data_IF_742468347507
#
_entry.id   IF_742468347507
#
_cell.length_a   1.000
_cell.length_b   1.000
_cell.length_c   1.000
_cell.angle_alpha   90.00
_cell.angle_beta   90.00
_cell.angle_gamma   90.00
#
_symmetry.space_group_name_H-M   'P 1'
#
loop_
_entity.id
_entity.type
_entity.pdbx_description
1 polymer ?
#
# COMPACT_ATOMS: atom_id res chain seq x y z
N UNK A 1 17.49 -8.93 -10.98
CA UNK A 1 18.28 -10.55 -10.14
C UNK A 1 17.36 -11.76 -11.52
N UNK A 2 16.50 -12.00 -11.64
CA UNK A 2 16.04 -12.93 -12.77
C UNK A 2 16.84 -12.43 -13.99
N UNK A 3 16.62 -11.86 -15.19
CA UNK A 3 17.49 -11.16 -16.10
C UNK A 3 19.19 -11.02 -16.06
N UNK A 4 19.31 -10.75 -15.00
CA UNK A 4 20.56 -10.68 -14.86
C UNK A 4 21.29 -12.65 -15.19
N UNK A 5 20.70 -13.29 -14.14
CA UNK A 5 21.38 -14.69 -14.21
C UNK A 5 20.45 -15.11 -15.01
N UNK A 6 19.94 -14.87 -15.80
CA UNK A 6 19.25 -15.53 -17.31
C UNK A 6 20.27 -15.40 -18.01
N UNK A 7 20.45 -14.40 -18.64
CA UNK A 7 21.65 -13.91 -19.75
C UNK A 7 23.04 -14.53 -18.93
N UNK A 8 23.44 -14.76 -18.01
CA UNK A 8 24.66 -15.04 -17.51
C UNK A 8 24.30 -16.91 -17.49
N UNK A 9 23.17 -17.11 -17.94
CA UNK A 9 22.79 -18.94 -17.80
C UNK A 9 23.56 -19.46 -16.59
N UNK A 10 23.42 -18.54 -15.36
CA UNK A 10 23.48 -19.25 -14.33
C UNK A 10 22.39 -19.70 -13.34
N UNK A 11 21.38 -20.68 -14.11
CA UNK A 11 20.08 -20.86 -13.84
C UNK A 11 20.06 -21.37 -12.24
N UNK A 12 21.09 -22.40 -11.85
CA UNK A 12 20.48 -22.65 -10.43
C UNK A 12 20.58 -21.42 -9.47
N UNK A 13 21.45 -20.75 -9.70
CA UNK A 13 21.12 -19.01 -8.75
C UNK A 13 20.28 -18.28 -8.91
N UNK A 14 19.93 -18.66 -10.58
CA UNK A 14 18.26 -18.08 -10.61
C UNK A 14 17.26 -18.71 -9.61
N UNK A 15 17.06 -19.75 -10.26
CA UNK A 15 15.91 -20.69 -9.46
C UNK A 15 16.07 -20.42 -7.58
N UNK A 16 17.35 -20.78 -6.91
CA UNK A 16 17.45 -20.86 -5.27
C UNK A 16 17.21 -19.21 -5.18
N UNK A 17 17.65 -18.38 -5.89
CA UNK A 17 17.50 -17.17 -5.26
C UNK A 17 15.70 -16.21 -5.09
N UNK A 18 15.21 -16.79 -6.53
CA UNK A 18 14.21 -16.25 -7.06
C UNK A 18 12.97 -17.00 -5.77
N UNK A 19 13.18 -18.33 -5.29
CA UNK A 19 12.71 -19.23 -4.47
C UNK A 19 12.69 -18.79 -2.76
N UNK A 20 13.46 -18.05 -2.72
CA UNK A 20 14.01 -17.76 -1.26
C UNK A 20 13.11 -16.02 -0.96
N UNK A 21 13.32 -15.51 -2.04
CA UNK A 21 12.71 -14.27 -2.11
C UNK A 21 10.69 -14.25 -2.25
N UNK A 22 10.73 -15.86 -2.84
CA UNK A 22 9.42 -16.22 -3.15
C UNK A 22 8.67 -16.61 -1.55
N UNK A 23 9.30 -17.36 -0.71
CA UNK A 23 9.25 -17.93 0.49
C UNK A 23 8.97 -16.74 1.19
N UNK A 24 10.14 -15.64 1.51
CA UNK A 24 9.81 -14.75 2.06
C UNK A 24 8.69 -13.77 1.91
N UNK A 25 8.15 -13.53 0.75
CA UNK A 25 6.90 -12.92 -0.28
C UNK A 25 5.34 -13.61 0.17
N UNK A 26 6.03 -14.84 0.53
CA UNK A 26 4.59 -15.93 0.49
C UNK A 26 4.31 -16.03 1.84
N UNK A 27 5.44 -16.03 2.90
CA UNK A 27 5.19 -15.48 4.15
C UNK A 27 4.39 -13.65 4.92
N UNK A 28 5.00 -13.24 3.89
CA UNK A 28 4.21 -11.67 3.88
C UNK A 28 2.70 -11.14 3.16
N UNK A 29 2.60 -11.89 2.12
CA UNK A 29 1.05 -11.72 1.22
C UNK A 29 0.47 -13.19 0.73
N UNK A 30 1.15 -14.23 0.99
CA UNK A 30 0.09 -15.56 0.40
C UNK A 30 0.61 -15.39 -0.79
N UNK A 31 -0.35 -16.69 -1.58
CA UNK A 31 -0.54 -17.13 -2.82
C UNK A 31 -0.42 -16.15 -3.73
N UNK A 32 -0.32 -14.94 -4.01
CA UNK A 32 -0.25 -13.76 -5.02
C UNK A 32 1.35 -14.12 -5.47
N UNK A 33 2.62 -14.16 -3.95
CA UNK A 33 3.76 -14.59 -4.36
C UNK A 33 4.15 -15.58 -5.65
N UNK A 34 3.38 -16.81 -5.12
CA UNK A 34 3.45 -17.78 -5.68
C UNK A 34 3.03 -17.40 -7.89
N UNK A 35 2.41 -16.84 -7.81
CA UNK A 35 1.48 -16.96 -9.33
C UNK A 35 2.75 -16.11 -9.69
N UNK A 36 2.71 -15.01 -9.03
CA UNK A 36 4.50 -14.11 -9.87
C UNK A 36 5.20 -14.97 -10.15
N UNK A 37 5.81 -15.55 -9.09
CA UNK A 37 7.13 -16.40 -9.15
C UNK A 37 7.18 -17.36 -10.66
N UNK A 38 5.57 -17.98 -10.44
CA UNK A 38 5.32 -18.93 -11.67
C UNK A 38 5.55 -18.19 -12.77
N UNK A 39 4.51 -17.15 -13.24
CA UNK A 39 4.72 -16.48 -14.66
C UNK A 39 5.97 -15.85 -15.15
N UNK A 40 6.71 -15.14 -13.60
CA UNK A 40 7.83 -14.85 -14.38
C UNK A 40 8.81 -15.55 -15.19
N UNK A 41 8.68 -17.14 -14.20
CA UNK A 41 9.80 -17.72 -14.64
C UNK A 41 9.60 -18.66 -16.24
N UNK A 42 8.43 -18.69 -16.19
CA UNK A 42 7.87 -19.42 -17.32
C UNK A 42 7.79 -18.48 -18.61
N UNK A 43 7.31 -17.12 -18.37
CA UNK A 43 7.46 -16.42 -19.43
C UNK A 43 9.16 -15.82 -19.42
N UNK A 44 9.87 -15.99 -18.73
CA UNK A 44 11.38 -15.35 -18.92
C UNK A 44 12.01 -16.65 -19.92
N UNK A 45 11.18 -17.78 -19.63
CA UNK A 45 11.97 -19.30 -20.31
C UNK A 45 11.59 -19.79 -21.61
N UNK A 46 10.19 -19.20 -21.88
CA UNK A 46 9.46 -19.05 -23.16
C UNK A 46 9.78 -17.70 -24.15
N UNK A 47 10.35 -16.72 -23.39
CA UNK A 47 11.03 -15.45 -24.23
C UNK A 47 12.09 -15.64 -24.74
N UNK A 48 12.88 -16.55 -23.39
CA UNK A 48 14.33 -16.70 -24.05
C UNK A 48 14.51 -18.05 -24.83
N UNK A 49 13.52 -18.47 -25.52
CA UNK A 49 13.04 -19.86 -25.89
C UNK A 49 14.19 -21.33 -25.28
N UNK A 50 13.92 -21.02 -23.94
CA UNK A 50 15.09 -22.20 -23.35
C UNK A 50 14.00 -22.80 -22.30
N UNK A 51 12.70 -23.09 -22.74
CA UNK A 51 11.48 -23.45 -21.71
C UNK A 51 12.07 -24.68 -20.80
N UNK A 52 12.81 -25.93 -21.66
CA UNK A 52 13.37 -27.08 -21.16
C UNK A 52 14.32 -26.78 -19.84
N UNK A 53 14.91 -25.62 -19.34
CA UNK A 53 15.59 -25.06 -18.62
C UNK A 53 14.95 -25.06 -17.25
N UNK A 54 12.99 -25.23 -17.34
CA UNK A 54 12.51 -24.79 -16.07
C UNK A 54 12.47 -26.63 -16.01
N UNK A 55 13.08 -27.72 -16.77
CA UNK A 55 12.41 -29.14 -15.83
C UNK A 55 14.58 -29.19 -15.41
N UNK A 56 15.10 -28.31 -14.99
CA UNK A 56 16.57 -28.62 -14.08
C UNK A 56 16.09 -29.17 -13.11
N UNK A 57 17.10 -30.04 -12.05
CA UNK A 57 17.01 -30.14 -11.06
C UNK A 57 17.05 -29.41 -10.35
N UNK A 58 18.04 -28.34 -10.48
CA UNK A 58 18.21 -26.96 -9.26
C UNK A 58 16.50 -26.29 -9.29
N UNK A 59 15.74 -26.30 -10.23
CA UNK A 59 14.93 -25.59 -10.27
C UNK A 59 13.44 -26.23 -9.09
N UNK A 60 13.85 -28.02 -9.25
CA UNK A 60 13.04 -28.71 -7.89
C UNK A 60 13.64 -28.72 -6.80
N UNK A 61 14.94 -28.35 -6.85
CA UNK A 61 15.73 -28.33 -5.64
C UNK A 61 15.03 -26.61 -4.57
N UNK A 62 15.52 -25.69 -5.75
CA UNK A 62 14.16 -24.80 -5.67
C UNK A 62 13.16 -24.91 -4.91
N UNK A 63 12.25 -25.29 -5.19
CA UNK A 63 10.70 -25.61 -5.30
C UNK A 63 10.66 -26.25 -3.60
N UNK A 64 11.74 -27.40 -3.58
CA UNK A 64 12.11 -27.92 -2.15
C UNK A 64 12.37 -27.07 -1.26
N UNK A 65 13.54 -25.92 -1.83
CA UNK A 65 13.89 -24.72 -0.29
C UNK A 65 12.53 -23.96 0.12
N UNK A 66 12.07 -23.53 -1.05
CA UNK A 66 10.32 -23.26 -0.45
C UNK A 66 9.81 -23.57 0.01
N UNK A 67 8.94 -24.94 -0.09
CA UNK A 67 8.04 -25.73 0.52
C UNK A 67 8.88 -26.28 1.97
N UNK A 68 10.02 -26.32 2.22
CA UNK A 68 10.86 -26.20 3.15
C UNK A 68 10.53 -24.58 4.28
N UNK A 69 11.06 -23.79 3.77
CA UNK A 69 10.90 -22.53 4.48
C UNK A 69 9.32 -22.24 4.99
N UNK A 70 8.40 -22.33 3.58
CA UNK A 70 7.28 -22.16 4.45
C UNK A 70 6.35 -22.87 5.05
N UNK A 71 6.46 -24.41 4.30
CA UNK A 71 5.85 -25.43 5.38
C UNK A 71 6.35 -25.60 6.18
N UNK A 72 7.69 -25.27 6.80
CA UNK A 72 8.27 -25.20 8.11
C UNK A 72 8.16 -24.42 8.99
N UNK A 73 7.91 -22.72 8.70
CA UNK A 73 7.06 -22.02 9.22
C UNK A 73 6.03 -22.54 10.13
N UNK A 74 4.74 -23.03 9.04
CA UNK A 74 3.32 -23.20 9.23
C UNK A 74 3.17 -24.85 9.77
N UNK A 75 3.96 -25.70 9.90
CA UNK A 75 4.56 -26.60 10.73
C UNK A 75 5.03 -26.55 12.41
N UNK A 76 5.63 -25.39 12.19
CA UNK A 76 5.85 -24.82 14.23
C UNK A 76 5.26 -24.41 14.35
N UNK A 77 4.42 -23.32 13.49
CA UNK A 77 3.17 -22.92 14.01
C UNK A 77 1.67 -23.21 14.43
N UNK A 78 1.32 -24.50 13.81
CA UNK A 78 0.61 -25.47 14.55
C UNK A 78 0.80 -26.54 15.68
N UNK A 79 2.56 -26.80 15.53
CA UNK A 79 2.83 -27.33 16.67
C UNK A 79 2.26 -26.58 18.57
N UNK A 80 2.53 -24.63 17.83
CA UNK A 80 1.84 -24.00 18.88
C UNK A 80 0.53 -23.75 19.43
N UNK A 81 -0.16 -24.29 18.29
CA UNK A 81 -1.65 -23.56 17.78
C UNK A 81 -2.41 -24.63 16.96
N UNK A 82 -2.79 -25.80 17.68
CA UNK A 82 -2.88 -27.50 17.20
C UNK A 82 -4.75 -26.79 16.94
N UNK A 83 -4.29 -27.71 15.61
CA UNK A 83 -5.69 -27.95 14.36
C UNK A 83 -6.24 -25.92 14.01
N UNK A 84 -5.33 -24.77 14.04
CA UNK A 84 -5.67 -23.93 13.11
C UNK A 84 -5.15 -24.19 11.47
N UNK A 85 -4.28 -25.31 10.90
CA UNK A 85 -3.87 -24.86 9.58
C UNK A 85 -5.07 -25.14 8.96
N UNK A 86 -6.34 -26.18 8.84
CA UNK A 86 -7.37 -25.92 7.93
C UNK A 86 -7.79 -24.56 7.69
N UNK A 87 -8.10 -24.03 8.81
CA UNK A 87 -8.56 -22.67 8.90
C UNK A 87 -7.58 -21.79 8.07
N UNK A 88 -6.01 -21.82 8.33
CA UNK A 88 -5.04 -20.54 7.62
C UNK A 88 -5.13 -21.06 5.98
N UNK A 89 -5.24 -22.31 5.60
CA UNK A 89 -5.58 -23.02 4.39
C UNK A 89 -6.55 -22.34 3.71
N UNK A 90 -8.02 -22.49 4.03
CA UNK A 90 -8.99 -21.93 3.84
C UNK A 90 -9.00 -20.13 3.51
N UNK A 91 -8.34 -19.93 4.63
CA UNK A 91 -8.37 -18.55 4.67
C UNK A 91 -7.23 -17.53 3.29
N UNK A 92 -6.43 -18.40 3.15
CA UNK A 92 -5.22 -18.48 1.92
C UNK A 92 -5.97 -18.34 0.72
N UNK A 93 -6.63 -19.32 0.77
CA UNK A 93 -7.61 -20.08 -0.50
C UNK A 93 -8.62 -18.62 -1.12
N UNK A 94 -9.33 -18.75 -0.01
CA UNK A 94 -10.79 -17.58 0.41
C UNK A 94 -9.99 -16.32 -0.43
N UNK A 95 -8.88 -15.79 0.62
CA UNK A 95 -8.63 -14.26 0.18
C UNK A 95 -8.11 -13.82 -1.36
N UNK A 96 -7.47 -15.08 -1.62
CA UNK A 96 -7.01 -15.29 -3.61
C UNK A 96 -7.99 -15.41 -4.28
N UNK A 97 -9.30 -16.10 -4.03
CA UNK A 97 -10.25 -16.09 -4.61
C UNK A 97 -11.41 -15.42 -4.93
N UNK A 98 -11.47 -14.42 -3.49
CA UNK A 98 -12.80 -13.61 -3.22
C UNK A 98 -12.49 -12.37 -4.44
N UNK A 99 -11.40 -11.93 -4.90
CA UNK A 99 -11.02 -10.88 -5.67
C UNK A 99 -11.02 -11.49 -7.25
N UNK A 100 -11.16 -12.27 -7.32
CA UNK A 100 -10.97 -12.59 -9.20
C UNK A 100 -12.67 -12.74 -9.37
N UNK A 101 -12.98 -12.46 -11.09
CA UNK A 101 -14.15 -11.74 -11.47
C UNK A 101 -15.33 -13.10 -11.46
N UNK A 102 -14.90 -14.34 -11.16
CA UNK A 102 -15.94 -15.34 -10.98
C UNK A 102 -16.96 -15.05 -9.86
N UNK A 103 -16.99 -14.37 -9.05
CA UNK A 103 -17.57 -13.94 -8.08
C UNK A 103 -18.47 -12.46 -8.38
N UNK A 104 -17.78 -11.26 -9.02
CA UNK A 104 -17.70 -10.07 -8.98
C UNK A 104 -19.32 -9.76 -10.37
N UNK A 105 -19.63 -10.81 -11.19
CA UNK A 105 -20.83 -10.74 -12.21
C UNK A 105 -19.97 -10.19 -13.77
N UNK A 106 -20.50 -10.12 -15.03
CA UNK A 106 -19.81 -10.35 -15.83
C UNK A 106 -20.04 -9.03 -16.88
N UNK A 107 -20.34 -8.28 -16.43
CA UNK A 107 -20.78 -6.66 -16.63
C UNK A 107 -19.87 -5.49 -15.76
N UNK A 108 -19.91 -5.84 -14.47
CA UNK A 108 -18.44 -5.40 -13.91
C UNK A 108 -17.01 -5.52 -14.04
N UNK A 109 -16.98 -7.25 -13.98
CA UNK A 109 -15.57 -7.12 -14.98
C UNK A 109 -15.30 -6.94 -16.20
N UNK A 110 -16.53 -7.10 -17.11
CA UNK A 110 -16.34 -6.36 -18.32
C UNK A 110 -16.00 -4.93 -18.64
N UNK A 111 -16.63 -3.88 -17.37
CA UNK A 111 -16.44 -2.78 -17.47
C UNK A 111 -14.61 -2.80 -16.38
N UNK A 112 -14.22 -3.20 -15.55
CA UNK A 112 -13.27 -3.12 -14.93
C UNK A 112 -11.92 -3.37 -16.34
N UNK A 113 -12.28 -3.82 -17.46
CA UNK A 113 -11.11 -4.72 -18.44
C UNK A 113 -10.79 -3.42 -18.98
N UNK A 114 -12.13 -2.33 -19.62
CA UNK A 114 -11.44 -1.04 -19.69
C UNK A 114 -11.47 0.14 -18.66
N UNK A 115 -11.54 0.43 -17.47
CA UNK A 115 -11.23 1.52 -16.92
C UNK A 115 -9.60 1.54 -16.34
N UNK A 116 -9.54 -0.45 -15.75
CA UNK A 116 -8.37 -0.41 -15.03
C UNK A 116 -7.12 -0.25 -15.73
N UNK A 117 -6.88 0.30 -16.81
CA UNK A 117 -5.75 0.69 -17.22
C UNK A 117 -6.10 2.44 -17.37
N UNK A 118 -6.52 2.85 -17.34
CA UNK A 118 -6.93 4.41 -17.16
C UNK A 118 -6.05 4.77 -15.58
N UNK A 119 -7.55 4.23 -15.26
CA UNK A 119 -7.06 3.79 -13.28
C UNK A 119 -5.51 3.96 -12.84
N UNK A 120 -4.99 2.84 -13.07
CA UNK A 120 -3.51 2.30 -13.09
C UNK A 120 -2.61 3.61 -13.63
N UNK A 121 -3.25 4.16 -14.79
CA UNK A 121 -1.90 5.45 -15.04
C UNK A 121 -2.53 6.28 -14.10
N UNK A 122 -3.39 6.59 -14.21
CA UNK A 122 -4.00 7.90 -12.88
C UNK A 122 -2.85 7.71 -11.59
N UNK A 123 -3.73 6.18 -11.53
CA UNK A 123 -2.71 6.11 -9.89
C UNK A 123 -1.70 6.05 -9.52
N UNK A 124 -1.12 6.77 -10.41
CA UNK A 124 0.36 6.62 -10.64
C UNK A 124 0.75 7.63 -11.14
N UNK A 125 0.20 8.55 -11.49
CA UNK A 125 1.11 10.49 -12.09
C UNK A 125 1.49 10.42 -10.96
N UNK A 126 2.57 11.28 -11.31
CA UNK A 126 3.31 11.68 -12.82
C UNK A 126 4.20 10.73 -13.08
N UNK A 127 4.29 9.38 -12.61
CA UNK A 127 5.74 8.76 -12.93
C UNK A 127 4.97 8.14 -14.49
N UNK A 128 3.30 7.69 -14.54
CA UNK A 128 3.36 7.06 -15.69
C UNK A 128 3.49 7.98 -16.73
N UNK A 129 3.50 9.31 -17.14
CA UNK A 129 3.69 10.06 -17.75
C UNK A 129 4.80 9.93 -18.87
N UNK A 130 5.51 9.78 -18.69
CA UNK A 130 6.53 8.90 -19.69
C UNK A 130 6.61 7.53 -20.66
N UNK A 131 5.62 6.96 -20.07
CA UNK A 131 5.08 5.85 -21.20
C UNK A 131 4.29 6.35 -21.90
N UNK A 132 3.52 7.76 -21.87
CA UNK A 132 3.10 8.20 -23.62
C UNK A 132 4.16 8.51 -24.51
N UNK A 133 5.40 8.38 -23.93
CA UNK A 133 6.23 8.89 -25.12
C UNK A 133 6.68 7.28 -26.22
N UNK A 134 6.12 6.24 -26.12
CA UNK A 134 6.25 5.55 -26.35
C UNK A 134 5.17 5.58 -27.91
N UNK A 135 4.14 6.08 -27.86
CA UNK A 135 3.36 6.34 -28.47
C UNK A 135 4.12 7.04 -29.91
N UNK A 136 4.98 7.75 -29.75
CA UNK A 136 6.71 7.90 -31.16
C UNK A 136 6.86 6.78 -32.02
N UNK A 137 6.83 6.83 -32.62
CA UNK A 137 7.43 5.59 -33.59
C UNK A 137 8.89 5.45 -32.91
N UNK A 138 9.45 6.23 -33.20
CA UNK A 138 11.30 6.40 -33.06
C UNK A 138 11.68 6.17 -31.76
N UNK A 139 10.58 6.80 -30.57
CA UNK A 139 10.91 6.52 -29.02
C UNK A 139 10.39 5.04 -28.84
N UNK A 140 9.60 4.55 -29.47
CA UNK A 140 8.99 2.87 -29.38
C UNK A 140 9.80 2.17 -29.85
N UNK A 141 10.83 2.17 -30.95
CA UNK A 141 11.84 1.34 -31.59
C UNK A 141 13.24 1.04 -30.66
N UNK A 142 13.85 2.68 -30.63
CA UNK A 142 14.90 2.53 -29.68
C UNK A 142 14.45 2.02 -28.13
N UNK A 143 13.59 2.30 -27.78
CA UNK A 143 13.47 1.76 -26.70
C UNK A 143 13.39 0.44 -25.93
N UNK A 144 12.43 -0.51 -27.33
CA UNK A 144 12.97 -1.76 -27.07
C UNK A 144 13.81 -2.39 -27.55
N UNK A 145 15.10 -1.50 -28.27
CA UNK A 145 16.55 -2.38 -28.72
C UNK A 145 16.96 -2.59 -27.74
N UNK A 146 17.25 -2.59 -26.70
CA UNK A 146 17.09 -2.77 -25.64
C UNK A 146 16.98 -3.68 -24.69
N UNK A 147 17.27 -5.21 -24.24
CA UNK A 147 16.90 -6.51 -23.99
C UNK A 147 16.07 -6.63 -22.58
N UNK A 148 16.91 -5.49 -22.08
CA UNK A 148 16.32 -5.26 -20.47
C UNK A 148 15.02 -5.00 -20.11
N UNK A 149 14.99 -3.71 -20.85
CA UNK A 149 13.85 -3.01 -21.53
C UNK A 149 12.78 -4.14 -21.69
N UNK A 150 13.18 -5.10 -23.03
CA UNK A 150 11.84 -5.72 -23.35
C UNK A 150 11.45 -6.70 -22.23
N UNK A 151 12.59 -7.64 -21.91
CA UNK A 151 12.07 -7.86 -20.45
C UNK A 151 11.21 -7.60 -19.70
N UNK A 152 11.30 -6.01 -18.79
CA UNK A 152 10.63 -5.19 -18.03
C UNK A 152 9.21 -5.49 -18.69
N UNK A 153 8.55 -5.15 -19.96
CA UNK A 153 7.72 -5.02 -20.27
C UNK A 153 6.80 -5.99 -20.47
N UNK A 154 7.53 -7.88 -20.93
CA UNK A 154 7.08 -8.82 -20.90
C UNK A 154 6.44 -9.21 -19.76
N UNK A 155 7.49 -8.97 -18.44
CA UNK A 155 7.44 -9.27 -17.56
C UNK A 155 5.72 -8.65 -17.02
N UNK A 156 5.78 -7.42 -16.72
CA UNK A 156 5.24 -6.43 -16.68
C UNK A 156 3.73 -6.83 -17.41
N UNK A 157 3.60 -6.87 -18.82
CA UNK A 157 1.92 -7.92 -19.08
C UNK A 157 1.82 -9.10 -19.22
N UNK A 158 2.60 -9.80 -18.95
CA UNK A 158 2.44 -11.47 -18.06
C UNK A 158 1.52 -11.78 -16.54
N UNK A 159 2.63 -10.51 -15.92
CA UNK A 159 1.98 -10.45 -14.42
C UNK A 159 0.48 -9.40 -14.39
N UNK A 160 0.23 -8.45 -15.02
CA UNK A 160 -1.07 -7.75 -14.79
C UNK A 160 -2.04 -8.56 -14.87
N UNK A 161 -2.43 -9.57 -15.94
CA UNK A 161 -3.09 -9.64 -16.59
C UNK A 161 -4.08 -10.56 -15.64
N UNK A 162 -3.34 -11.05 -14.36
CA UNK A 162 -3.95 -11.36 -13.37
C UNK A 162 -4.89 -10.28 -12.52
N UNK A 163 -4.69 -9.00 -12.24
CA UNK A 163 -5.21 -7.47 -12.17
C UNK A 163 -6.65 -7.22 -13.07
N UNK A 164 -6.06 -7.51 -14.18
CA UNK A 164 -7.08 -7.10 -14.85
C UNK A 164 -8.35 -7.47 -15.06
N UNK A 165 -8.45 -9.21 -14.70
CA UNK A 165 -9.35 -10.03 -14.45
C UNK A 165 -9.69 -9.76 -12.99
N UNK A 166 -9.89 -8.84 -11.99
CA UNK A 166 -9.91 -8.61 -10.84
C UNK A 166 -10.26 -7.50 -10.37
N UNK A 167 -11.79 -7.33 -10.57
CA UNK A 167 -12.57 -6.03 -10.19
C UNK A 167 -12.21 -5.16 -9.21
N UNK A 168 -11.84 -6.00 -8.25
CA UNK A 168 -11.48 -4.94 -7.02
C UNK A 168 -9.76 -5.26 -6.27
N UNK A 169 -9.19 -5.45 -7.39
CA UNK A 169 -7.66 -5.01 -7.41
C UNK A 169 -7.78 -3.84 -6.70
N UNK A 170 -7.54 -3.17 -5.55
CA UNK A 170 -6.73 -1.96 -5.33
C UNK A 170 -5.06 -1.62 -6.20
N UNK A 171 -5.14 -0.30 -6.17
CA UNK A 171 -4.10 0.28 -6.57
C UNK A 171 -2.17 -0.26 -5.95
N UNK A 172 -2.52 -0.49 -4.68
CA UNK A 172 -1.65 -0.85 -3.71
C UNK A 172 -1.18 -2.17 -4.18
N UNK A 173 -1.75 -3.05 -5.13
CA UNK A 173 -1.57 -4.32 -5.29
C UNK A 173 -0.45 -4.21 -6.59
N UNK A 174 -0.65 -3.35 -7.38
CA UNK A 174 0.11 -3.18 -8.73
C UNK A 174 1.57 -2.32 -7.93
N UNK A 175 2.23 -2.16 -6.73
CA UNK A 175 3.36 -1.20 -6.95
C UNK A 175 4.53 -2.17 -6.53
N UNK A 176 4.38 -3.52 -6.85
CA UNK A 176 5.51 -4.70 -7.00
C UNK A 176 6.23 -4.48 -7.88
N UNK A 177 5.11 -4.15 -9.51
CA UNK A 177 5.44 -4.31 -10.79
C UNK A 177 5.60 -2.71 -11.65
N UNK A 178 5.33 -1.64 -10.42
CA UNK A 178 5.35 -0.41 -11.21
C UNK A 178 7.14 0.16 -11.30
N UNK A 179 8.25 -0.86 -10.61
CA UNK A 179 9.62 -0.59 -10.75
C UNK A 179 9.92 -0.69 -12.60
N UNK A 180 8.95 -2.08 -13.04
CA UNK A 180 8.79 -2.68 -13.78
C UNK A 180 9.08 -1.31 -15.80
N UNK A 181 7.75 -0.80 -14.97
CA UNK A 181 6.74 0.04 -15.70
C UNK A 181 7.63 1.35 -15.85
N UNK A 182 7.80 2.03 -14.57
CA UNK A 182 8.71 3.47 -14.54
C UNK A 182 9.80 3.26 -15.63
N UNK A 183 10.85 1.89 -15.46
CA UNK A 183 12.42 1.80 -15.86
C UNK A 183 11.79 1.70 -17.35
N UNK A 184 10.55 1.37 -17.85
CA UNK A 184 10.30 1.41 -19.19
C UNK A 184 9.94 2.88 -19.80
N UNK A 185 9.52 3.61 -19.18
CA UNK A 185 8.75 4.77 -19.22
C UNK A 185 10.09 6.09 -18.79
N UNK A 186 11.04 6.02 -18.52
CA UNK A 186 12.11 7.11 -17.89
C UNK A 186 12.97 6.29 -18.80
N UNK A 187 13.29 4.88 -19.61
CA UNK A 187 14.39 4.73 -20.58
C UNK A 187 13.71 5.37 -21.91
N UNK A 188 12.56 5.39 -22.45
CA UNK A 188 11.62 6.07 -23.57
C UNK A 188 12.14 7.70 -23.26
N UNK A 189 11.95 8.05 -22.05
CA UNK A 189 12.32 9.56 -21.81
C UNK A 189 14.03 10.20 -22.45
N UNK A 190 14.33 9.17 -21.81
CA UNK A 190 15.89 9.09 -22.52
C UNK A 190 16.52 9.43 -23.77
N UNK A 191 16.00 8.14 -24.29
CA UNK A 191 15.80 7.94 -25.80
C UNK A 191 14.98 8.91 -26.67
N UNK A 192 14.22 9.46 -26.40
CA UNK A 192 12.97 10.03 -26.79
C UNK A 192 13.80 11.35 -27.57
N UNK A 193 13.53 11.84 -28.69
CA UNK A 193 13.76 12.95 -29.00
C UNK A 193 13.35 14.05 -28.53
N UNK A 194 13.43 15.35 -29.04
CA UNK A 194 12.53 16.41 -28.87
C UNK A 194 11.15 16.40 -29.47
N UNK A 195 10.12 16.32 -28.49
CA UNK A 195 8.85 16.60 -28.80
C UNK A 195 8.03 17.31 -27.74
N UNK A 196 6.78 17.42 -28.02
CA UNK A 196 5.81 18.67 -26.91
C UNK A 196 5.66 17.55 -26.24
N UNK A 197 5.34 16.10 -25.89
CA UNK A 197 5.17 15.67 -24.54
C UNK A 197 6.58 15.75 -23.83
N UNK A 198 7.54 15.23 -24.08
CA UNK A 198 9.34 15.41 -23.81
C UNK A 198 9.53 16.72 -22.73
N UNK A 199 9.14 17.95 -24.13
CA UNK A 199 9.04 19.69 -23.38
C UNK A 199 8.13 19.60 -21.84
N UNK A 200 6.79 18.99 -22.02
CA UNK A 200 6.01 19.12 -20.76
C UNK A 200 6.70 18.33 -20.06
N UNK A 201 7.06 17.29 -19.94
CA UNK A 201 7.80 16.32 -18.58
C UNK A 201 9.13 17.58 -18.37
N UNK A 202 9.96 17.97 -19.17
CA UNK A 202 11.31 18.60 -18.86
C UNK A 202 10.56 19.90 -17.62
N UNK A 203 9.48 20.86 -18.30
CA UNK A 203 8.60 21.93 -17.57
C UNK A 203 7.85 21.45 -16.15
N UNK A 204 7.24 19.80 -16.13
CA UNK A 204 6.95 20.18 -15.03
C UNK A 204 7.27 20.22 -13.83
N UNK A 205 8.14 19.42 -13.49
CA UNK A 205 9.02 20.13 -12.01
C UNK A 205 9.27 21.54 -12.21
N UNK A 206 9.09 22.72 -13.02
CA UNK A 206 9.49 23.86 -12.79
C UNK A 206 7.96 24.86 -12.40
N UNK A 207 7.27 23.78 -13.43
CA UNK A 207 6.02 24.61 -13.07
C UNK A 207 5.15 24.30 -11.86
N UNK A 208 5.84 23.00 -11.01
CA UNK A 208 5.16 22.54 -9.84
C UNK A 208 5.71 23.84 -8.41
N UNK A 209 7.17 23.86 -9.01
CA UNK A 209 8.50 24.56 -7.99
C UNK A 209 7.39 25.58 -7.74
N UNK A 210 7.12 26.35 -8.94
CA UNK A 210 6.41 27.67 -8.87
C UNK A 210 5.15 28.20 -8.71
N UNK A 211 4.19 26.78 -8.48
CA UNK A 211 2.91 26.67 -7.97
C UNK A 211 3.11 26.70 -6.46
N UNK A 212 4.39 25.50 -5.99
CA UNK A 212 4.16 25.62 -4.75
C UNK A 212 5.09 26.73 -3.48
N UNK A 213 5.97 26.96 -4.74
CA UNK A 213 6.57 28.79 -4.11
C UNK A 213 5.18 29.46 -3.64
N UNK A 214 4.71 30.20 -4.98
CA UNK A 214 3.44 30.83 -4.67
C UNK A 214 2.26 30.18 -3.16
N UNK A 215 2.15 29.13 -3.12
CA UNK A 215 1.39 28.42 -2.00
C UNK A 215 2.12 29.06 -0.36
N UNK A 216 3.51 28.53 -0.71
CA UNK A 216 4.07 28.64 0.53
C UNK A 216 4.15 30.14 0.91
N UNK A 217 3.94 31.22 0.29
CA UNK A 217 4.21 32.77 0.29
C UNK A 217 2.34 32.67 1.00
N UNK A 218 2.10 32.22 0.79
CA UNK A 218 0.67 32.56 1.53
C UNK A 218 0.24 31.62 2.70
N UNK A 219 1.14 30.28 3.04
CA UNK A 219 0.53 30.04 3.99
C UNK A 219 1.10 30.72 5.86
N UNK A 220 1.36 31.48 6.23
CA UNK A 220 2.00 32.29 7.15
C UNK A 220 0.43 33.06 7.71
N UNK A 221 -0.04 33.34 6.44
CA UNK A 221 -1.48 34.31 6.58
C UNK A 221 -2.00 33.50 7.02
N UNK A 222 -2.72 32.03 6.18
CA UNK A 222 -4.05 31.35 6.74
C UNK A 222 -3.66 29.89 8.23
N UNK A 223 -2.58 29.76 7.92
CA UNK A 223 -2.02 28.71 9.30
C UNK A 223 -1.85 29.53 10.05
N UNK A 224 -2.78 30.57 11.17
CA UNK A 224 -2.28 30.90 12.25
C UNK A 224 -2.76 29.93 13.57
N UNK A 225 -1.95 28.63 13.89
CA UNK A 225 -2.21 27.68 14.54
C UNK A 225 -1.03 27.83 16.09
N UNK A 226 -1.87 27.45 16.72
CA UNK A 226 -1.15 27.58 18.51
C UNK A 226 -0.29 26.09 17.99
N UNK A 227 0.80 26.05 17.87
CA UNK A 227 1.72 25.10 17.65
C UNK A 227 3.01 24.92 16.79
N UNK A 228 2.91 25.43 15.68
CA UNK A 228 4.21 25.10 14.87
C UNK A 228 5.01 26.35 15.25
N UNK A 229 6.34 26.55 16.25
CA UNK A 229 6.97 27.46 16.08
C UNK A 229 7.77 27.87 14.60
N UNK A 230 7.70 29.45 14.15
CA UNK A 230 7.98 29.33 13.18
C UNK A 230 7.84 29.10 11.63
N UNK A 231 6.27 28.87 11.33
CA UNK A 231 5.99 28.59 10.28
C UNK A 231 6.59 29.62 8.92
N UNK A 232 6.70 30.90 8.96
CA UNK A 232 7.59 31.81 8.37
C UNK A 232 8.70 31.50 8.00
N UNK A 233 9.39 30.58 8.94
CA UNK A 233 10.82 30.54 8.56
C UNK A 233 11.02 29.01 7.99
N UNK A 234 9.88 28.13 8.04
CA UNK A 234 9.50 26.45 7.13
C UNK A 234 9.39 27.01 6.07
N UNK A 235 8.78 28.15 5.98
CA UNK A 235 7.64 28.45 4.62
C UNK A 235 9.37 29.13 4.03
N UNK A 236 10.29 29.88 4.12
CA UNK A 236 11.33 30.07 3.98
C UNK A 236 12.25 29.12 3.46
N UNK A 237 12.42 28.43 4.23
CA UNK A 237 13.58 27.01 3.77
C UNK A 237 12.92 26.46 2.60
N UNK A 238 11.84 25.95 2.83
CA UNK A 238 11.07 25.59 1.78
C UNK A 238 10.87 26.19 0.42
N UNK A 239 10.84 27.71 0.17
CA UNK A 239 11.21 28.46 -1.20
C UNK A 239 11.97 28.10 -1.18
N UNK A 240 12.98 28.34 -0.68
CA UNK A 240 15.08 27.98 -0.60
C UNK A 240 15.27 26.75 -1.39
N UNK A 241 14.64 25.58 -1.80
CA UNK A 241 14.40 24.57 -1.80
C UNK A 241 13.88 24.50 -3.19
N UNK A 242 12.52 24.48 -3.41
CA UNK A 242 11.87 25.03 -4.85
C UNK A 242 13.02 26.07 -5.52
N UNK A 243 13.40 27.17 -5.26
CA UNK A 243 14.62 28.00 -5.97
C UNK A 243 15.46 27.41 -6.20
N UNK A 244 16.02 26.25 -5.40
CA UNK A 244 16.99 25.15 -5.89
C UNK A 244 17.14 24.37 -7.05
N UNK A 245 15.45 23.70 -6.76
CA UNK A 245 14.99 23.06 -8.02
C UNK A 245 15.21 23.60 -9.16
N UNK A 246 14.39 25.34 -9.10
CA UNK A 246 14.15 25.80 -10.58
C UNK A 246 15.90 26.20 -10.80
N UNK A 247 16.72 26.18 -9.77
CA UNK A 247 18.29 26.50 -10.08
C UNK A 247 19.04 25.43 -11.32
N UNK A 248 18.91 24.16 -10.40
CA UNK A 248 19.03 23.01 -10.82
C UNK A 248 18.60 22.66 -12.33
N UNK A 249 17.50 23.06 -12.69
CA UNK A 249 16.64 22.97 -14.15
C UNK A 249 17.49 23.59 -14.72
N UNK A 250 17.51 24.67 -14.44
CA UNK A 250 18.12 25.54 -15.62
C UNK A 250 19.52 25.20 -15.83
N UNK A 251 20.62 24.69 -15.13
CA UNK A 251 21.45 24.12 -15.00
C UNK A 251 21.82 22.55 -15.79
N UNK A 252 20.40 21.94 -15.62
CA UNK A 252 20.61 20.62 -16.58
C UNK A 252 19.76 20.23 -17.35
N UNK A 253 20.52 19.86 -18.51
CA UNK A 253 19.52 19.71 -20.07
C UNK A 253 19.33 18.11 -20.02
N UNK A 254 19.85 17.25 -19.34
CA UNK A 254 19.43 15.98 -19.34
C UNK A 254 18.50 15.90 -17.97
N UNK A 255 17.58 14.90 -18.29
CA UNK A 255 16.79 13.93 -16.98
C UNK A 255 16.28 15.13 -16.03
N UNK A 256 15.83 16.00 -17.11
CA UNK A 256 15.30 16.96 -16.00
C UNK A 256 13.79 16.14 -15.22
N UNK A 257 13.21 15.45 -15.61
CA UNK A 257 12.22 14.40 -14.96
C UNK A 257 12.34 14.20 -13.51
N UNK A 258 13.53 14.07 -12.78
CA UNK A 258 14.46 13.18 -11.80
C UNK A 258 13.98 14.61 -10.83
N UNK A 259 13.76 16.13 -10.95
CA UNK A 259 13.61 16.96 -10.37
C UNK A 259 12.61 17.11 -9.95
N UNK A 260 11.62 16.26 -10.52
CA UNK A 260 10.24 15.69 -10.30
C UNK A 260 10.08 14.92 -8.71
N UNK A 261 11.48 14.06 -8.50
CA UNK A 261 11.26 12.95 -7.65
C UNK A 261 11.59 13.76 -6.40
N UNK A 262 12.37 14.66 -6.66
CA UNK A 262 13.08 15.99 -5.42
C UNK A 262 12.02 16.90 -5.02
N UNK A 263 11.08 17.42 -5.97
CA UNK A 263 9.85 18.13 -5.78
C UNK A 263 8.88 17.37 -4.95
N UNK A 264 8.43 16.55 -5.72
CA UNK A 264 7.60 15.74 -4.55
C UNK A 264 7.64 15.27 -3.12
N UNK A 265 9.07 14.62 -3.59
CA UNK A 265 9.94 14.51 -1.81
C UNK A 265 9.42 15.66 -0.87
N UNK A 266 10.31 16.62 -1.32
CA UNK A 266 10.25 17.99 -0.87
C UNK A 266 8.64 18.60 -0.75
N UNK A 267 7.87 18.55 -1.25
CA UNK A 267 6.48 18.98 -1.51
C UNK A 267 5.74 17.84 -0.35
N UNK A 268 5.80 16.68 0.18
CA UNK A 268 5.38 15.74 0.63
C UNK A 268 5.78 15.86 2.39
N UNK A 269 7.06 16.30 2.24
CA UNK A 269 7.66 16.81 3.71
C UNK A 269 7.20 17.96 4.00
N UNK A 270 7.13 18.93 3.04
CA UNK A 270 6.40 20.15 3.79
C UNK A 270 5.11 20.08 3.43
N UNK A 271 4.00 19.86 3.27
CA UNK A 271 2.71 19.01 3.31
C UNK A 271 2.69 18.56 4.94
N UNK A 272 3.40 17.37 5.22
CA UNK A 272 3.21 16.85 6.38
C UNK A 272 3.47 17.38 7.56
N UNK A 273 4.47 18.87 7.32
CA UNK A 273 4.69 19.62 8.35
C UNK A 273 3.78 20.83 8.42
N UNK A 274 3.65 21.44 7.56
CA UNK A 274 2.04 22.28 7.52
C UNK A 274 0.93 21.99 8.08
N UNK A 275 0.32 20.12 6.83
CA UNK A 275 -1.36 20.61 6.99
C UNK A 275 -1.44 19.36 8.33
N UNK A 276 -0.46 18.38 8.34
CA UNK A 276 -0.74 17.64 9.45
C UNK A 276 -1.12 17.63 11.37
N UNK A 277 0.07 18.72 11.12
CA UNK A 277 -0.34 19.37 12.58
C UNK A 277 -1.93 19.89 12.89
N UNK A 278 -2.41 21.05 11.97
CA UNK A 278 -3.45 21.73 11.18
C UNK A 278 -4.62 20.53 11.68
N UNK A 279 -4.17 19.62 10.94
CA UNK A 279 -5.14 18.89 11.35
C UNK A 279 -5.44 17.58 12.25
N UNK A 280 -4.64 17.42 12.84
CA UNK A 280 -4.56 16.69 14.68
C UNK A 280 -5.03 18.05 15.56
N UNK A 281 -4.98 19.25 15.50
CA UNK A 281 -5.78 19.95 16.28
C UNK A 281 -7.28 19.92 15.98
N UNK A 282 -7.95 19.64 14.47
CA UNK A 282 -9.24 20.45 14.02
C UNK A 282 -10.13 18.78 13.60
N UNK A 283 -9.25 18.15 13.71
CA UNK A 283 -9.83 16.46 13.41
C UNK A 283 -10.90 15.96 14.56
N UNK A 284 -11.90 14.44 13.58
CA UNK A 284 -12.46 14.02 14.77
C UNK A 284 -11.97 12.79 14.96
N UNK A 285 -10.96 12.53 14.39
CA UNK A 285 -10.05 11.22 15.20
C UNK A 285 -9.31 11.80 16.43
N UNK A 286 -9.14 12.63 16.61
CA UNK A 286 -8.23 13.64 17.81
C UNK A 286 -9.02 13.27 18.67
N UNK A 287 -10.56 13.66 18.53
CA UNK A 287 -11.49 13.78 19.30
C UNK A 287 -12.27 12.03 19.71
N UNK A 288 -11.70 11.12 18.96
CA UNK A 288 -12.14 9.56 19.30
C UNK A 288 -10.93 8.94 19.49
N UNK A 289 -9.70 9.70 19.63
CA UNK A 289 -8.75 9.14 20.50
C UNK A 289 -9.05 9.52 21.69
N UNK A 290 -8.75 10.93 22.05
CA UNK A 290 -8.94 11.46 23.63
C UNK A 290 -9.93 10.74 23.99
N UNK A 291 -11.20 10.82 23.53
CA UNK A 291 -12.06 9.93 24.88
C UNK A 291 -11.88 8.79 24.67
N UNK A 292 -11.33 8.03 23.23
CA UNK A 292 -11.19 6.22 23.68
C UNK A 292 -9.70 5.98 24.99
N UNK A 293 -8.97 7.10 25.01
CA UNK A 293 -7.87 6.96 25.71
C UNK A 293 -8.46 7.38 27.58
N UNK A 294 -9.52 8.98 27.30
CA UNK A 294 -10.40 9.07 28.32
C UNK A 294 -10.83 7.84 29.00
N UNK A 295 -11.52 7.41 28.18
CA UNK A 295 -12.35 6.08 28.88
C UNK A 295 -11.93 4.78 29.20
N UNK A 296 -10.76 4.49 28.56
CA UNK A 296 -9.76 3.30 28.79
C UNK A 296 -8.70 3.73 30.12
N UNK A 297 -8.83 5.17 30.56
CA UNK A 297 -7.93 4.87 31.74
C UNK A 297 -9.20 5.01 32.78
N UNK A 298 -10.18 5.67 32.55
CA UNK A 298 -11.20 5.76 33.83
C UNK A 298 -11.61 4.66 34.27
N UNK A 299 -11.85 3.49 33.26
CA UNK A 299 -12.11 2.13 33.77
C UNK A 299 -10.44 1.30 34.23
N UNK A 300 -9.72 1.28 34.05
CA UNK A 300 -8.67 0.53 34.53
C UNK A 300 -8.65 -0.06 35.23
N UNK A 301 -8.12 -1.06 35.00
CA UNK A 301 -8.14 -2.27 35.93
C UNK A 301 -9.38 -3.17 35.98
N UNK A 302 -9.89 -2.79 35.23
CA UNK A 302 -11.97 -3.74 35.28
C UNK A 302 -11.61 -4.68 33.55
N UNK A 303 -12.51 -5.47 33.80
CA UNK A 303 -12.58 -6.06 32.64
C UNK A 303 -12.67 -5.47 31.69
N UNK A 304 -12.78 -5.58 30.01
CA UNK A 304 -13.40 -4.41 29.05
C UNK A 304 -13.59 -5.18 28.03
N UNK A 305 -15.07 -5.20 27.69
CA UNK A 305 -15.47 -5.92 26.70
C UNK A 305 -15.79 -4.78 25.61
N UNK A 306 -15.78 -5.09 24.31
CA UNK A 306 -16.32 -4.28 22.80
C UNK A 306 -16.18 -5.28 22.26
N UNK A 307 -17.76 -4.23 21.27
CA UNK A 307 -19.23 -4.59 20.52
C UNK A 307 -17.73 -4.89 19.35
N UNK A 308 -18.29 -5.68 18.51
CA UNK A 308 -17.44 -5.94 17.09
C UNK A 308 -17.48 -4.70 16.19
N UNK A 309 -18.76 -4.14 16.05
CA UNK A 309 -19.08 -2.61 15.23
C UNK A 309 -18.09 -1.72 15.57
N UNK A 310 -17.85 -1.59 16.81
CA UNK A 310 -16.86 -0.12 17.29
C UNK A 310 -15.97 0.10 16.23
N UNK A 311 -15.59 1.44 16.22
CA UNK A 311 -14.27 1.76 15.06
C UNK A 311 -13.04 1.16 15.67
N UNK A 312 -12.17 0.61 14.31
CA UNK A 312 -11.06 0.04 14.63
C UNK A 312 -10.10 0.96 15.41
N UNK A 313 -9.82 2.03 15.05
CA UNK A 313 -9.18 3.46 16.26
C UNK A 313 -9.70 3.27 17.35
N UNK A 314 -10.93 3.07 17.95
CA UNK A 314 -11.15 3.07 19.15
C UNK A 314 -10.83 1.92 20.13
N UNK A 315 -10.98 0.71 19.14
CA UNK A 315 -10.31 -0.32 20.00
C UNK A 315 -8.65 -0.30 19.79
N UNK A 316 -8.42 -0.04 19.22
CA UNK A 316 -6.47 0.08 19.33
C UNK A 316 -6.29 1.28 20.35
N UNK A 317 -6.91 2.66 20.59
CA UNK A 317 -6.84 3.52 21.85
C UNK A 317 -7.10 2.77 23.09
N UNK A 318 -8.30 1.84 22.93
CA UNK A 318 -8.57 1.32 24.34
C UNK A 318 -7.31 -0.04 24.61
N UNK A 319 -6.69 -0.63 23.72
CA UNK A 319 -6.28 -1.90 24.08
C UNK A 319 -5.06 -1.20 24.09
N UNK A 320 -4.08 0.15 23.26
CA UNK A 320 -2.84 0.99 23.80
C UNK A 320 -3.24 1.46 25.26
N UNK A 321 -3.85 2.14 25.47
CA UNK A 321 -3.79 2.97 27.05
C UNK A 321 -4.06 1.96 28.08
N UNK A 322 -5.01 0.90 27.90
CA UNK A 322 -4.64 -0.37 29.16
C UNK A 322 -3.69 -1.48 28.89
N UNK A 323 -3.08 -1.18 27.88
CA UNK A 323 -1.75 -2.08 28.18
C UNK A 323 -2.80 -3.89 27.96
N UNK A 324 -3.53 -4.25 27.52
CA UNK A 324 -4.32 -5.23 27.61
C UNK A 324 -5.22 -5.64 26.13
N UNK A 325 -4.96 -6.70 25.87
CA UNK A 325 -5.77 -7.18 24.85
C UNK A 325 -7.54 -6.99 25.12
N UNK A 326 -8.06 -6.62 24.08
CA UNK A 326 -9.54 -6.18 24.20
C UNK A 326 -10.15 -7.92 23.89
N UNK A 327 -11.44 -7.87 24.52
CA UNK A 327 -12.57 -9.16 24.67
C UNK A 327 -13.82 -8.55 23.63
N UNK A 328 -13.93 -9.12 22.87
CA UNK A 328 -14.92 -9.41 22.08
C UNK A 328 -16.68 -9.05 23.14
N UNK A 329 -17.52 -8.58 23.32
CA UNK A 329 -18.46 -8.44 23.73
C UNK A 329 -19.49 -9.61 23.11
N UNK A 330 -19.59 -10.62 23.89
CA UNK A 330 -21.30 -11.58 23.78
C UNK A 330 -21.95 -11.19 24.82
N UNK A 331 -23.15 -11.95 24.59
CA UNK A 331 -24.36 -11.38 25.63
C UNK A 331 -23.96 -11.39 26.72
N UNK A 332 -23.43 -13.02 27.13
CA UNK A 332 -23.11 -13.43 28.31
C UNK A 332 -22.00 -12.53 29.39
N UNK A 333 -21.95 -11.33 29.53
CA UNK A 333 -20.60 -10.60 30.23
C UNK A 333 -20.95 -10.80 31.59
N UNK A 334 -20.42 -11.34 32.54
CA UNK A 334 -20.87 -11.84 34.12
C UNK A 334 -20.04 -10.28 34.81
N UNK A 335 -19.13 -9.73 34.42
CA UNK A 335 -18.88 -8.57 35.09
C UNK A 335 -17.59 -7.64 34.46
N UNK A 336 -18.18 -6.48 34.81
CA UNK A 336 -16.96 -5.07 34.27
C UNK A 336 -17.48 -3.92 32.74
N UNK A 337 -16.24 -3.60 31.84
CA UNK A 337 -17.33 -2.88 31.03
C UNK A 337 -17.34 -3.47 29.80
N UNK A 338 -18.72 -2.96 29.35
CA UNK A 338 -19.38 -3.24 27.80
C UNK A 338 -19.35 -2.01 26.95
N UNK A 339 -18.63 -2.26 25.79
CA UNK A 339 -18.74 -0.76 25.05
C UNK A 339 -19.75 -1.04 23.62
N UNK A 340 -21.04 -0.70 23.43
CA UNK A 340 -21.34 -0.55 22.27
C UNK A 340 -22.07 0.14 21.57
N UNK A 341 -22.88 -0.33 20.12
CA UNK A 341 -22.80 0.66 19.36
C UNK A 341 -24.28 1.03 19.05
N UNK A 342 -24.95 0.56 20.05
CA UNK A 342 -25.94 0.30 20.34
C UNK A 342 -26.70 0.06 21.49
N UNK A 343 -27.65 0.73 22.55
CA UNK A 343 -28.41 0.73 23.53
C UNK A 343 -28.46 -0.90 23.44
N UNK A 344 -29.46 -1.00 22.65
CA UNK A 344 -30.08 -2.85 22.34
C UNK A 344 -29.23 -3.83 22.49
N UNK A 345 -27.99 -3.50 22.36
CA UNK A 345 -26.78 -4.32 22.78
C UNK A 345 -26.10 -4.36 23.74
N UNK A 346 -26.47 -3.75 24.66
CA UNK A 346 -26.16 -4.40 26.53
C UNK A 346 -26.12 -5.15 26.47
N UNK A 347 -25.63 -5.94 27.73
CA UNK A 347 -26.00 -7.14 28.82
C UNK A 347 -27.10 -6.89 29.34
N UNK A 348 -28.21 -7.67 29.88
CA UNK A 348 -29.05 -7.58 30.72
C UNK A 348 -28.68 -7.18 32.41
N UNK A 349 -29.31 -6.14 32.84
CA UNK A 349 -28.75 -5.86 33.75
C UNK A 349 -27.92 -4.59 34.00
N UNK A 350 -27.27 -4.61 32.60
CA UNK A 350 -25.84 -3.60 32.51
C UNK A 350 -26.34 -1.87 32.67
N UNK A 351 -25.76 -1.12 33.64
CA UNK A 351 -25.98 0.18 34.02
C UNK A 351 -25.33 1.52 33.20
N UNK A 352 -26.20 2.09 32.25
CA UNK A 352 -25.51 3.18 31.40
C UNK A 352 -24.12 4.17 32.26
N UNK A 353 -22.77 4.12 32.48
CA UNK A 353 -22.41 5.10 32.85
C UNK A 353 -21.44 6.28 31.74
N UNK A 354 -21.29 5.73 30.63
CA UNK A 354 -21.11 6.68 29.99
C UNK A 354 -21.14 7.25 27.88
N UNK A 355 -21.17 8.04 27.18
CA UNK A 355 -21.23 7.92 25.63
C UNK A 355 -20.65 8.33 25.24
N UNK A 356 -19.55 7.86 23.97
CA UNK A 356 -18.70 8.46 23.19
C UNK A 356 -19.37 8.65 22.25
N UNK A 357 -19.79 10.12 21.68
CA UNK A 357 -20.32 10.58 20.38
C UNK A 357 -19.18 10.81 19.00
N UNK A 358 -18.83 9.88 18.29
CA UNK A 358 -18.19 9.94 17.09
C UNK A 358 -18.59 11.30 15.74
N UNK A 359 -17.87 11.98 15.62
CA UNK A 359 -18.70 12.78 14.74
C UNK A 359 -19.02 12.47 12.60
N UNK A 360 -18.33 11.23 12.74
CA UNK A 360 -18.25 10.92 11.04
C UNK A 360 -19.18 9.86 11.16
N UNK A 361 -19.28 8.57 11.96
CA UNK A 361 -19.94 7.95 12.04
C UNK A 361 -21.63 7.68 13.08
N UNK A 362 -22.64 7.42 12.08
CA UNK A 362 -23.98 7.60 12.04
C UNK A 362 -23.98 6.87 14.27
N UNK A 363 -23.28 6.22 14.74
CA UNK A 363 -23.67 5.69 16.34
C UNK A 363 -22.62 6.11 17.10
N UNK A 364 -23.22 6.70 18.56
CA UNK A 364 -22.78 6.84 19.78
C UNK A 364 -22.31 5.40 20.02
N UNK A 365 -20.93 5.44 20.00
CA UNK A 365 -20.88 3.92 21.81
C UNK A 365 -21.51 4.62 23.22
N UNK A 366 -22.22 2.91 23.36
CA UNK A 366 -22.44 3.33 24.92
C UNK A 366 -21.59 2.56 25.82
N UNK A 367 -21.15 3.40 26.85
CA UNK A 367 -20.61 1.99 28.20
C UNK A 367 -21.42 2.19 29.36
N UNK A 368 -21.25 0.73 29.17
CA UNK A 368 -22.34 0.62 30.32
C UNK A 368 -21.44 -0.68 31.02
N UNK A 369 -21.59 -0.50 32.20
CA UNK A 369 -20.72 -1.56 33.48
C UNK A 369 -22.29 -2.87 34.39
N UNK A 370 -21.33 -3.56 34.09
CA UNK A 370 -22.02 -4.78 34.18
C UNK A 370 -21.62 -5.25 35.20
N UNK A 371 -22.07 -5.45 37.28
CA UNK A 371 -21.95 -5.52 38.20
C UNK A 371 -22.33 -7.11 38.04
N UNK A 372 -21.37 -7.47 39.12
CA UNK A 372 -21.82 -9.49 39.01
C UNK A 372 -23.13 -9.07 39.63
N UNK A 373 -24.14 -9.67 39.27
CA UNK A 373 -25.56 -10.67 39.91
C UNK A 373 -24.87 -11.47 41.50
N UNK A 374 -25.07 -10.12 42.73
CA UNK A 374 -25.05 -11.02 43.83
C UNK A 374 -25.61 -12.18 43.96
N UNK A 375 -25.24 -13.08 44.04
CA UNK A 375 -25.56 -14.65 44.22
C UNK A 375 -26.51 -14.51 45.42
#
# INVERSE_FOLDING_TARGET
LMFHFFNKQKYSYLFILTYIIASSTFLMKGIPALAFQAISLLVLFIWGKQFKKLFLPSHFLAIGIFVFLVGGYYFLFNLKNPGVLPEIVKTLIYESTHKTGVKMGFWTTFGHLFTFPFELFYHFLPWTLPIFLLLFKKTFVNTFKNSFIKYNAIIFIANIIIYWFSPEAFPRYLFMMMPLVFTIGFYAYSVSDKNILKQILDYLPLIASFIAIGLLLYVPFFLKEKGIVNMALLSLLFIAIFIFIIYLWKKQTTNRIMLLAFFLLSFKIAYNLFVIPSRAENTANTTVKTESIRIANQYEGQQFYVAANIPTISMYYFSSARHSLLKLSSKEVSEGIVVVTQKREAPEGAVLKDSISFRYYPNKAYIFEVHSRLK
#
